data_IF_335356334497
#
_entry.id   IF_335356334497
#
_cell.length_a   1.000
_cell.length_b   1.000
_cell.length_c   1.000
_cell.angle_alpha   90.00
_cell.angle_beta   90.00
_cell.angle_gamma   90.00
#
_symmetry.space_group_name_H-M   'P 1'
#
loop_
_entity.id
_entity.type
_entity.pdbx_description
1 polymer ?
#
# COMPACT_ATOMS: atom_id res chain seq x y z
N UNK A 1 -2.03 -9.00 -1.25
CA UNK A 1 -1.16 -7.78 -1.49
C UNK A 1 -2.20 -7.23 -2.42
N UNK A 2 -3.60 -6.45 -2.07
CA UNK A 2 -4.08 -5.30 -3.25
C UNK A 2 -3.46 -4.07 -3.21
N UNK A 3 -2.56 -3.53 -4.15
CA UNK A 3 -2.56 -2.38 -4.93
C UNK A 3 -3.04 -1.71 -5.91
N UNK A 4 -3.52 -0.53 -5.85
CA UNK A 4 -4.41 0.31 -6.19
C UNK A 4 -3.57 1.73 -6.62
N UNK A 5 -3.18 1.99 -8.06
CA UNK A 5 -2.32 2.85 -8.85
C UNK A 5 -4.00 3.99 -8.90
N UNK A 6 -3.47 5.27 -8.39
CA UNK A 6 -5.26 6.19 -8.58
C UNK A 6 -4.28 8.17 -9.08
N UNK A 7 -4.77 8.52 -9.37
CA UNK A 7 -4.20 10.06 -8.83
C UNK A 7 -5.95 10.48 -9.07
N UNK A 8 -5.69 11.85 -8.38
CA UNK A 8 -7.18 12.82 -8.21
C UNK A 8 -7.03 13.77 -9.73
N UNK A 9 -5.93 13.50 -10.92
CA UNK A 9 -6.04 14.20 -12.01
C UNK A 9 -6.74 13.15 -13.26
N UNK A 10 -6.88 11.91 -12.61
CA UNK A 10 -7.60 10.76 -13.09
C UNK A 10 -9.02 10.50 -13.40
N UNK A 11 -9.58 11.12 -14.32
CA UNK A 11 -11.17 11.09 -14.24
C UNK A 11 -12.18 9.83 -14.20
N UNK A 12 -11.39 8.88 -14.61
CA UNK A 12 -11.68 7.13 -14.13
C UNK A 12 -11.38 6.37 -13.19
N UNK A 13 -10.61 7.26 -12.25
CA UNK A 13 -10.02 6.40 -10.74
C UNK A 13 -11.07 6.66 -9.25
N UNK A 14 -12.04 7.85 -9.47
CA UNK A 14 -13.12 8.25 -8.52
C UNK A 14 -13.76 6.41 -8.23
N UNK A 15 -14.67 5.83 -9.27
CA UNK A 15 -14.98 4.98 -8.54
C UNK A 15 -13.94 3.80 -8.59
N UNK A 16 -12.67 3.52 -8.72
CA UNK A 16 -11.63 3.03 -8.72
C UNK A 16 -11.37 2.94 -6.38
N UNK A 17 -11.04 3.99 -6.64
CA UNK A 17 -10.80 4.41 -4.83
C UNK A 17 -12.40 4.19 -4.26
N UNK A 18 -13.66 4.69 -4.29
CA UNK A 18 -14.72 4.44 -4.03
C UNK A 18 -14.97 2.80 -3.53
N UNK A 19 -14.37 1.98 -4.67
CA UNK A 19 -14.45 0.72 -4.67
C UNK A 19 -13.53 0.04 -3.58
N UNK A 20 -12.40 0.38 -3.59
CA UNK A 20 -11.20 0.15 -2.67
C UNK A 20 -11.76 0.55 -0.97
N UNK A 21 -12.84 2.04 -1.12
CA UNK A 21 -12.69 2.34 0.17
C UNK A 21 -13.91 1.44 0.76
N UNK A 22 -15.05 0.62 0.23
CA UNK A 22 -15.36 0.10 0.74
C UNK A 22 -14.91 -1.42 1.08
N UNK A 23 -13.53 -1.26 1.02
CA UNK A 23 -13.15 -2.35 1.62
C UNK A 23 -12.80 -2.88 3.29
N UNK A 24 -12.89 -1.48 3.70
CA UNK A 24 -12.78 -0.79 5.03
C UNK A 24 -13.92 -1.71 5.79
N UNK A 25 -14.98 -2.38 5.43
CA UNK A 25 -15.84 -2.56 6.58
C UNK A 25 -16.11 -4.35 6.11
N UNK A 26 -15.05 -4.40 5.41
CA UNK A 26 -14.98 -6.20 4.79
C UNK A 26 -14.18 -7.09 6.09
N UNK A 27 -14.84 -8.19 6.17
CA UNK A 27 -14.63 -9.14 7.52
C UNK A 27 -12.77 -9.11 7.26
N UNK A 28 -12.25 -9.39 5.30
CA UNK A 28 -11.33 -9.72 5.39
C UNK A 28 -10.08 -8.87 5.34
N UNK A 29 -10.63 -7.85 5.84
CA UNK A 29 -9.65 -6.91 5.89
C UNK A 29 -8.44 -6.92 6.96
N UNK A 30 -6.97 -7.29 6.37
CA UNK A 30 -5.70 -6.96 6.87
C UNK A 30 -5.09 -8.67 7.20
N UNK A 31 -6.64 -9.70 7.13
CA UNK A 31 -6.52 -11.04 7.22
C UNK A 31 -6.13 -11.73 6.00
N UNK A 32 -7.48 -11.49 5.07
CA UNK A 32 -7.50 -11.72 3.54
C UNK A 32 -6.77 -10.68 2.56
N UNK A 33 -7.01 -9.59 2.81
CA UNK A 33 -6.36 -9.11 1.94
C UNK A 33 -5.62 -7.44 2.57
N UNK A 34 -5.08 -6.63 1.52
CA UNK A 34 -4.24 -6.00 2.30
C UNK A 34 -3.96 -5.13 1.40
N UNK A 35 -5.03 -3.55 1.35
CA UNK A 35 -5.33 -2.97 0.43
C UNK A 35 -4.51 -2.17 1.05
N UNK A 36 -3.88 -1.19 -0.27
CA UNK A 36 -2.80 -0.02 -0.31
C UNK A 36 -3.11 1.38 -1.64
N UNK A 37 -3.16 2.28 -1.68
CA UNK A 37 -3.58 3.02 -2.33
C UNK A 37 -2.14 4.09 -3.18
N UNK A 38 -1.68 3.71 -4.05
CA UNK A 38 -0.39 4.51 -4.41
C UNK A 38 -0.90 5.55 -5.24
N UNK A 39 -0.90 6.89 -4.72
CA UNK A 39 -0.76 8.35 -5.91
C UNK A 39 0.54 8.49 -7.14
N UNK A 40 -0.45 8.28 -7.87
CA UNK A 40 0.44 8.32 -9.18
C UNK A 40 0.92 9.91 -9.51
N UNK A 41 1.96 10.42 -9.90
CA UNK A 41 2.55 12.20 -10.28
C UNK A 41 1.86 12.57 -11.27
N UNK A 42 2.06 11.54 -12.70
CA UNK A 42 2.47 11.73 -14.26
C UNK A 42 0.81 12.17 -14.59
N UNK A 43 -0.11 12.30 -13.71
CA UNK A 43 -1.16 13.13 -14.60
C UNK A 43 -1.41 14.50 -13.39
N UNK A 44 -0.53 14.92 -12.79
CA UNK A 44 -0.37 16.29 -12.09
C UNK A 44 0.14 17.82 -13.27
N UNK A 45 0.57 17.01 -14.35
CA UNK A 45 0.55 17.85 -15.52
C UNK A 45 -1.20 18.69 -16.05
N UNK A 46 -2.04 18.19 -15.71
CA UNK A 46 -2.98 18.68 -16.14
C UNK A 46 -3.89 19.45 -15.29
N UNK A 47 -2.76 20.47 -14.57
CA UNK A 47 -2.47 21.73 -13.87
C UNK A 47 -3.68 21.16 -12.27
N UNK A 48 -3.68 20.02 -11.84
CA UNK A 48 -3.62 19.57 -10.57
C UNK A 48 -2.65 18.75 -10.03
N UNK A 49 -2.16 19.68 -9.30
CA UNK A 49 -0.80 18.39 -8.33
C UNK A 49 -1.78 17.84 -7.11
N UNK A 50 -1.60 16.71 -7.63
CA UNK A 50 -2.56 15.49 -5.86
C UNK A 50 -1.29 15.31 -5.01
N UNK A 51 -1.98 16.29 -3.54
CA UNK A 51 -1.37 16.00 -2.60
C UNK A 51 -0.33 14.86 -2.21
N UNK A 52 -1.33 13.34 -2.61
CA UNK A 52 -1.00 12.07 -1.91
C UNK A 52 0.00 11.69 -3.26
N UNK A 53 0.39 12.13 -4.31
CA UNK A 53 0.77 11.57 -5.33
C UNK A 53 2.38 11.81 -5.14
N UNK A 54 3.31 10.96 -5.30
CA UNK A 54 4.52 10.54 -5.05
C UNK A 54 5.51 10.38 -6.82
N UNK A 55 6.30 10.65 -6.92
CA UNK A 55 6.92 9.97 -8.39
C UNK A 55 7.64 8.85 -8.15
N UNK A 56 8.62 8.53 -6.56
CA UNK A 56 8.57 6.89 -6.44
C UNK A 56 7.17 5.70 -6.37
N UNK A 57 5.97 6.43 -5.95
CA UNK A 57 4.68 5.80 -6.63
C UNK A 57 4.79 5.28 -8.42
N UNK A 58 4.68 6.64 -9.10
CA UNK A 58 4.78 6.00 -10.28
C UNK A 58 5.70 5.10 -11.09
N UNK A 59 6.84 5.49 -9.92
CA UNK A 59 8.52 4.45 -10.31
C UNK A 59 8.23 3.44 -10.45
N UNK A 60 7.53 2.83 -9.11
CA UNK A 60 6.80 1.51 -8.54
C UNK A 60 5.58 0.80 -9.40
N UNK A 61 5.48 1.59 -10.06
CA UNK A 61 4.02 1.27 -10.99
C UNK A 61 4.82 0.67 -12.75
N UNK A 62 6.20 1.48 -12.85
CA UNK A 62 6.67 1.07 -14.41
C UNK A 62 7.56 0.18 -13.91
N UNK A 63 7.91 -0.23 -12.76
CA UNK A 63 8.93 -1.46 -12.67
C UNK A 63 8.03 -2.74 -12.29
N UNK A 64 6.64 -2.45 -12.23
CA UNK A 64 5.80 -3.48 -12.15
C UNK A 64 5.72 -3.79 -13.71
N UNK A 65 5.45 -2.48 -14.86
CA UNK A 65 5.36 -2.81 -16.15
C UNK A 65 6.16 -3.22 -16.63
N UNK A 66 7.85 -3.00 -16.27
CA UNK A 66 8.65 -3.70 -17.25
C UNK A 66 8.64 -5.05 -16.83
N UNK A 67 8.65 -5.44 -15.62
CA UNK A 67 8.76 -7.21 -15.27
C UNK A 67 7.33 -7.61 -15.84
N UNK A 68 6.05 -7.36 -16.36
CA UNK A 68 5.29 -7.75 -17.11
C UNK A 68 5.30 -7.59 -18.67
N UNK A 69 6.63 -7.08 -18.94
CA UNK A 69 7.19 -6.54 -20.39
C UNK A 69 5.83 -5.71 -21.09
N UNK A 70 5.97 -4.73 -20.23
CA UNK A 70 4.28 -4.04 -20.71
C UNK A 70 4.83 -2.77 -20.86
N UNK A 71 4.84 -1.79 -22.33
CA UNK A 71 5.65 -0.77 -22.16
C UNK A 71 4.73 0.66 -21.96
N UNK A 72 3.50 -0.18 -21.05
CA UNK A 72 2.49 1.25 -21.03
C UNK A 72 1.84 0.94 -19.20
N UNK A 73 2.16 1.72 -18.53
CA UNK A 73 1.22 2.20 -17.02
C UNK A 73 -0.14 2.84 -17.06
N UNK A 74 -0.82 2.52 -16.29
CA UNK A 74 -2.60 3.15 -16.48
C UNK A 74 -3.05 3.03 -15.17
N UNK A 75 -4.03 4.35 -14.91
CA UNK A 75 -4.77 4.47 -13.97
C UNK A 75 -6.17 4.47 -14.64
N UNK A 76 -7.17 4.06 -13.44
CA UNK A 76 -6.86 3.48 -12.55
C UNK A 76 -6.01 1.71 -12.79
N UNK A 77 -5.17 1.53 -12.01
CA UNK A 77 -4.37 0.29 -12.23
C UNK A 77 -3.97 -0.95 -11.04
N UNK A 78 -4.87 -1.54 -11.08
CA UNK A 78 -4.45 -2.73 -9.95
C UNK A 78 -3.67 -3.75 -9.99
N UNK A 79 -3.21 -4.03 -8.68
CA UNK A 79 -2.65 -4.96 -8.98
C UNK A 79 -2.62 -5.92 -7.68
N UNK A 80 -2.65 -7.53 -8.26
CA UNK A 80 -2.74 -8.57 -6.87
C UNK A 80 -1.79 -9.12 -7.25
N UNK A 81 -1.21 -9.51 -5.76
CA UNK A 81 -0.12 -10.44 -5.66
C UNK A 81 1.07 -9.61 -6.42
N UNK A 82 1.60 -8.79 -7.27
CA UNK A 82 2.48 -9.15 -7.99
C UNK A 82 1.97 -8.89 -9.57
N UNK A 83 0.85 -9.18 -9.55
CA UNK A 83 0.20 -9.43 -11.68
C UNK A 83 -0.66 -8.46 -11.28
N UNK A 84 -0.95 -7.93 -12.26
CA UNK A 84 -1.60 -7.12 -13.26
C UNK A 84 -3.53 -7.78 -12.28
N UNK A 85 -3.81 -6.64 -12.23
CA UNK A 85 -5.45 -7.37 -12.12
C UNK A 85 -6.39 -6.18 -12.99
N UNK A 86 -7.08 -6.99 -13.66
CA UNK A 86 -8.32 -6.59 -14.64
C UNK A 86 -9.40 -6.10 -13.81
N UNK A 87 -9.51 -5.06 -12.80
CA UNK A 87 -10.68 -4.73 -11.93
C UNK A 87 -11.92 -3.91 -12.42
N UNK A 88 -12.73 -4.19 -12.02
CA UNK A 88 -14.18 -3.58 -12.19
C UNK A 88 -15.14 -3.20 -11.16
N UNK A 89 -15.72 -2.67 -10.85
CA UNK A 89 -16.40 -1.63 -9.93
C UNK A 89 -17.37 -3.33 -9.41
N UNK A 90 -17.78 -3.95 -10.12
CA UNK A 90 -18.54 -5.25 -9.61
C UNK A 90 -17.78 -6.30 -8.97
N UNK A 91 -16.36 -6.32 -8.88
CA UNK A 91 -15.64 -7.75 -8.54
C UNK A 91 -16.12 -7.49 -6.78
N UNK A 92 -15.79 -8.73 -6.36
CA UNK A 92 -15.54 -8.89 -5.20
C UNK A 92 -14.08 -8.32 -4.41
N UNK A 93 -13.94 -8.55 -2.84
CA UNK A 93 -13.19 -8.26 -2.66
C UNK A 93 -11.93 -9.35 -2.44
N UNK A 94 -10.65 -9.43 -2.93
CA UNK A 94 -9.69 -10.74 -2.78
C UNK A 94 -9.95 -11.46 -1.72
N UNK A 95 -9.91 -12.98 -2.22
CA UNK A 95 -9.91 -13.69 -0.78
C UNK A 95 -8.66 -14.49 -0.71
N UNK A 96 -7.90 -15.08 0.49
CA UNK A 96 -6.80 -15.64 0.85
C UNK A 96 -6.67 -16.71 -0.22
N UNK A 97 -6.08 -16.74 -0.84
CA UNK A 97 -5.46 -18.22 -1.32
C UNK A 97 -4.28 -18.82 -0.36
N UNK A 98 -4.64 -20.09 0.13
CA UNK A 98 -3.63 -20.44 1.71
C UNK A 98 -2.61 -20.95 1.11
N UNK A 99 -1.55 -20.07 -0.10
CA UNK A 99 -0.48 -20.18 -0.08
C UNK A 99 0.08 -19.73 1.11
N UNK A 100 0.82 -20.51 2.14
CA UNK A 100 1.55 -20.20 3.06
C UNK A 100 3.07 -19.98 2.84
N UNK A 101 3.30 -18.69 2.49
CA UNK A 101 4.81 -18.41 2.30
C UNK A 101 5.80 -18.11 3.44
N UNK A 102 4.91 -18.59 4.79
CA UNK A 102 5.73 -18.30 6.01
C UNK A 102 4.57 -17.08 7.28
N UNK A 103 5.03 -16.64 7.98
CA UNK A 103 4.81 -15.77 9.14
C UNK A 103 5.09 -14.15 9.01
N UNK A 104 4.37 -13.23 8.77
CA UNK A 104 5.28 -12.60 8.92
C UNK A 104 4.85 -11.30 9.82
N UNK A 105 5.36 -11.10 10.84
CA UNK A 105 4.72 -9.96 11.97
C UNK A 105 5.58 -8.58 11.58
N UNK A 106 5.34 -7.48 12.88
CA UNK A 106 5.97 -6.24 13.19
C UNK A 106 5.82 -5.68 14.55
N UNK A 107 6.41 -5.11 15.30
CA UNK A 107 6.43 -5.02 16.52
C UNK A 107 6.53 -3.64 16.85
N UNK A 108 6.21 -2.79 17.85
CA UNK A 108 6.71 -1.08 17.68
C UNK A 108 6.43 -0.79 19.26
N UNK A 109 7.49 -0.08 20.15
CA UNK A 109 6.62 0.54 21.35
C UNK A 109 6.22 1.96 21.20
N UNK A 110 6.58 2.28 19.98
CA UNK A 110 6.64 3.82 19.87
C UNK A 110 5.66 4.45 18.88
N UNK A 111 5.27 3.62 18.02
CA UNK A 111 4.32 3.64 16.58
C UNK A 111 5.50 4.06 15.50
N UNK A 112 7.02 4.44 15.61
CA UNK A 112 7.62 5.03 14.76
C UNK A 112 8.94 4.31 14.52
N UNK A 113 9.18 3.23 15.78
CA UNK A 113 10.57 2.50 15.16
C UNK A 113 10.00 1.17 15.04
N UNK A 114 10.16 0.10 14.20
CA UNK A 114 9.26 -0.93 13.49
C UNK A 114 10.23 -1.83 14.31
N UNK A 115 10.27 -3.23 14.48
CA UNK A 115 11.08 -4.45 14.00
C UNK A 115 9.98 -5.22 13.15
N UNK A 116 10.66 -5.38 12.23
CA UNK A 116 9.72 -6.77 11.39
C UNK A 116 10.20 -8.16 11.39
N UNK A 117 9.98 -8.88 11.44
CA UNK A 117 10.01 -10.51 11.55
C UNK A 117 9.30 -11.00 10.75
N UNK A 118 10.30 -12.04 9.82
CA UNK A 118 9.41 -13.06 9.13
C UNK A 118 10.07 -14.35 9.35
N UNK A 119 9.25 -15.49 9.57
CA UNK A 119 9.89 -17.16 9.47
C UNK A 119 9.08 -17.45 8.22
N UNK A 120 10.02 -17.36 7.36
CA UNK A 120 9.71 -18.64 6.09
C UNK A 120 9.17 -19.85 5.90
N UNK A 121 8.37 -20.31 5.79
CA UNK A 121 8.29 -22.15 5.58
C UNK A 121 9.64 -22.80 4.83
N UNK A 122 9.81 -22.21 3.88
CA UNK A 122 11.19 -22.62 3.19
C UNK A 122 12.54 -21.56 2.83
N UNK A 123 13.35 -22.29 4.14
CA UNK A 123 14.70 -21.55 4.01
C UNK A 123 15.73 -21.57 2.67
N UNK A 124 15.01 -20.79 1.86
CA UNK A 124 16.39 -21.09 0.91
C UNK A 124 16.98 -19.91 1.32
N UNK A 125 18.09 -20.58 0.57
CA UNK A 125 19.12 -18.95 0.41
C UNK A 125 18.82 -17.81 -0.24
N UNK A 126 17.61 -17.36 -0.29
CA UNK A 126 17.16 -16.14 -0.67
C UNK A 126 17.36 -14.75 0.21
N UNK A 127 17.25 -14.18 -0.07
CA UNK A 127 17.51 -12.53 0.24
C UNK A 127 15.79 -12.42 0.34
N UNK A 128 15.67 -11.49 1.42
CA UNK A 128 14.39 -11.19 1.29
C UNK A 128 14.88 -9.34 2.11
N UNK A 129 13.16 -8.94 1.37
CA UNK A 129 13.02 -7.65 1.75
C UNK A 129 11.88 -7.21 2.41
N UNK A 130 11.59 -6.53 4.01
CA UNK A 130 10.43 -5.68 4.02
C UNK A 130 10.03 -4.94 3.43
N UNK A 131 8.76 -4.65 3.11
CA UNK A 131 8.52 -2.76 3.05
C UNK A 131 7.50 -2.63 3.87
N UNK A 132 7.33 -1.57 4.45
CA UNK A 132 6.51 -0.89 5.05
C UNK A 132 5.93 0.19 4.92
N UNK A 133 4.34 0.19 4.67
CA UNK A 133 3.81 1.45 4.36
C UNK A 133 3.02 2.25 5.21
N UNK A 134 3.08 3.51 5.29
CA UNK A 134 1.96 3.78 6.55
C UNK A 134 0.89 4.76 5.51
N UNK A 135 -0.45 4.40 5.90
CA UNK A 135 -1.41 4.16 5.45
C UNK A 135 -2.27 5.71 6.24
N UNK A 136 -3.08 6.06 5.52
CA UNK A 136 -4.42 6.95 5.89
C UNK A 136 -5.70 6.96 5.08
N UNK A 137 -6.63 6.74 6.22
CA UNK A 137 -7.73 6.49 5.49
C UNK A 137 -8.52 7.98 6.22
N UNK A 138 -9.91 7.83 5.29
CA UNK A 138 -10.79 9.38 5.19
C UNK A 138 -10.28 10.51 4.99
N UNK A 139 -9.23 10.73 3.79
CA UNK A 139 -8.63 11.73 3.66
C UNK A 139 -9.83 12.37 2.54
N UNK A 140 -9.51 13.39 2.46
CA UNK A 140 -10.34 14.77 1.67
C UNK A 140 -9.70 15.52 0.59
N UNK A 141 -9.79 15.81 -0.34
CA UNK A 141 -9.33 16.94 -1.26
C UNK A 141 -10.38 17.27 -2.61
N UNK A 142 -10.74 18.80 -2.14
CA UNK A 142 -11.13 19.80 -2.75
C UNK A 142 -10.12 20.38 -4.29
N UNK A 143 -10.48 19.32 -5.51
CA UNK A 143 -9.74 19.43 -6.62
C UNK A 143 -10.31 20.61 -7.33
N UNK A 144 -9.30 21.48 -7.59
CA UNK A 144 -9.48 22.81 -8.09
C UNK A 144 -8.70 22.90 -9.71
N UNK A 145 -8.39 21.98 -10.29
CA UNK A 145 -8.07 21.47 -11.76
C UNK A 145 -8.11 20.50 -12.89
N UNK A 146 -7.85 20.33 -14.07
CA UNK A 146 -7.91 18.65 -14.40
C UNK A 146 -8.74 18.34 -14.20
N UNK A 147 -9.20 17.12 -14.96
CA UNK A 147 -10.30 16.13 -15.26
C UNK A 147 -11.15 16.33 -14.38
N UNK A 148 -11.10 16.33 -12.91
CA UNK A 148 -12.15 16.47 -11.88
C UNK A 148 -12.23 17.64 -11.27
N UNK A 149 -11.70 18.42 -12.29
CA UNK A 149 -12.26 19.93 -11.43
C UNK A 149 -13.65 20.29 -10.51
N UNK A 150 -13.35 20.79 -9.40
CA UNK A 150 -14.88 21.14 -9.07
C UNK A 150 -15.43 19.83 -7.74
N UNK A 151 -14.37 18.91 -7.98
CA UNK A 151 -15.34 17.82 -7.47
C UNK A 151 -14.63 17.75 -6.18
N UNK A 152 -15.01 17.10 -5.26
CA UNK A 152 -14.45 16.38 -3.57
C UNK A 152 -14.61 15.16 -3.44
N UNK A 153 -13.22 14.73 -3.60
CA UNK A 153 -12.73 13.37 -3.73
C UNK A 153 -12.52 12.83 -1.62
N UNK A 154 -12.08 11.42 -2.20
CA UNK A 154 -12.37 10.81 -0.89
C UNK A 154 -11.06 9.55 -0.86
N UNK A 155 -10.21 9.57 0.37
CA UNK A 155 -9.35 8.61 0.13
C UNK A 155 -8.95 7.80 1.01
N UNK A 156 -8.83 6.32 0.85
CA UNK A 156 -8.37 5.77 1.87
C UNK A 156 -7.73 4.36 1.72
N UNK A 157 -6.98 3.91 2.46
CA UNK A 157 -5.60 3.33 2.15
C UNK A 157 -4.52 4.01 1.59
N UNK A 158 -4.83 5.26 1.85
CA UNK A 158 -3.72 5.80 1.18
C UNK A 158 -2.26 6.13 1.70
N UNK A 159 -1.38 5.61 0.59
CA UNK A 159 0.35 5.48 1.27
C UNK A 159 0.62 6.96 1.35
N UNK A 160 0.82 7.22 2.85
CA UNK A 160 1.77 8.62 3.27
C UNK A 160 3.13 8.15 2.96
N UNK A 161 3.67 7.00 2.86
CA UNK A 161 5.14 6.94 3.00
C UNK A 161 5.25 5.27 2.84
N UNK A 162 6.58 4.80 2.05
CA UNK A 162 6.95 3.32 1.85
C UNK A 162 8.08 3.31 2.39
N UNK A 163 8.51 2.59 3.43
CA UNK A 163 10.04 2.35 3.91
C UNK A 163 10.41 0.85 3.38
N UNK A 164 11.91 0.35 3.16
CA UNK A 164 11.87 -0.86 2.76
C UNK A 164 13.08 -0.67 3.47
N UNK A 165 13.33 -2.46 3.75
CA UNK A 165 14.26 -2.88 4.95
C UNK A 165 15.06 -4.31 4.28
N UNK A 166 16.29 -4.49 4.68
CA UNK A 166 16.63 -5.84 4.05
C UNK A 166 16.66 -6.77 5.24
N UNK A 167 16.13 -7.94 5.38
CA UNK A 167 16.04 -9.09 6.18
C UNK A 167 17.00 -9.47 6.65
N UNK A 168 16.87 -9.87 7.50
CA UNK A 168 18.99 -10.50 8.04
C UNK A 168 18.24 -11.52 8.99
N UNK A 169 19.09 -13.07 8.84
CA UNK A 169 18.64 -14.28 9.61
C UNK A 169 18.89 -14.37 11.21
N UNK A 170 18.17 -14.59 11.74
CA UNK A 170 18.35 -15.11 13.16
C UNK A 170 17.58 -15.87 13.56
N UNK A 171 18.60 -17.48 13.38
CA UNK A 171 18.14 -18.70 13.08
C UNK A 171 16.85 -19.03 12.54
N UNK A 172 15.57 -19.72 12.67
CA UNK A 172 14.47 -19.77 11.73
C UNK A 172 13.39 -18.64 11.43
N UNK A 173 14.32 -17.33 11.86
CA UNK A 173 13.54 -16.02 11.44
C UNK A 173 14.31 -14.92 10.72
N UNK A 174 14.23 -14.10 9.80
CA UNK A 174 14.43 -13.12 9.61
C UNK A 174 14.00 -11.83 10.18
N UNK A 175 15.08 -11.06 10.32
CA UNK A 175 14.22 -9.46 11.57
C UNK A 175 14.80 -8.24 10.13
N UNK A 176 14.41 -7.46 10.39
CA UNK A 176 14.58 -6.07 9.55
C UNK A 176 13.87 -4.92 10.43
N UNK A 177 14.94 -3.64 10.43
CA UNK A 177 14.29 -2.50 10.91
C UNK A 177 13.78 -1.49 10.17
N UNK A 178 13.11 -0.80 10.64
CA UNK A 178 12.34 0.24 10.05
C UNK A 178 11.86 1.80 10.72
N UNK A 179 11.57 2.88 9.89
CA UNK A 179 11.28 3.80 10.75
C UNK A 179 10.03 4.71 9.93
N UNK A 180 9.01 4.47 10.10
CA UNK A 180 8.00 5.47 10.17
C UNK A 180 7.66 6.78 10.60
N UNK A 181 7.22 7.66 9.33
CA UNK A 181 7.02 8.70 10.45
C UNK A 181 5.33 8.92 10.54
N UNK A 182 5.43 7.99 11.63
CA UNK A 182 3.96 7.92 12.00
C UNK A 182 3.12 9.31 13.09
N UNK A 183 4.12 10.01 13.32
CA UNK A 183 3.78 11.40 14.12
C UNK A 183 3.12 12.12 13.18
N UNK A 184 3.50 11.87 12.12
CA UNK A 184 2.82 12.81 10.70
C UNK A 184 1.15 12.65 10.88
N UNK A 185 0.82 13.47 11.73
CA UNK A 185 -0.66 13.92 12.13
C UNK A 185 -1.30 14.22 10.97
N UNK A 186 -1.69 13.72 10.21
CA UNK A 186 -2.92 14.12 9.07
C UNK A 186 -4.57 14.27 9.84
N UNK A 187 -4.80 15.83 10.06
CA UNK A 187 -5.70 16.05 10.72
C UNK A 187 -7.42 15.27 10.10
N UNK A 188 -7.91 14.08 11.44
CA UNK A 188 -9.13 13.51 10.49
C UNK A 188 -8.64 11.81 10.38
N UNK A 189 -7.95 11.96 9.65
CA UNK A 189 -7.36 10.52 9.17
C UNK A 189 -7.22 9.50 10.11
N UNK A 190 -7.68 8.19 10.09
CA UNK A 190 -7.43 7.21 10.96
C UNK A 190 -6.33 6.34 10.06
N UNK A 191 -4.98 6.26 10.94
CA UNK A 191 -3.91 5.49 10.18
C UNK A 191 -3.93 4.37 10.33
N UNK A 192 -3.11 3.65 9.14
CA UNK A 192 -2.93 2.15 9.20
C UNK A 192 -1.33 1.50 8.73
N UNK A 193 -0.53 1.08 9.33
CA UNK A 193 0.52 0.06 8.81
C UNK A 193 -0.43 -0.99 7.93
N UNK A 194 0.49 -0.85 6.74
CA UNK A 194 0.79 -2.15 5.41
C UNK A 194 2.02 -2.67 5.82
N UNK A 195 2.60 -4.09 5.75
CA UNK A 195 3.40 -4.56 5.78
C UNK A 195 3.95 -5.93 4.44
N UNK A 196 5.04 -5.89 3.31
CA UNK A 196 4.46 -7.00 2.97
C UNK A 196 6.20 -7.56 2.50
N UNK A 197 6.43 -8.42 2.69
CA UNK A 197 7.48 -9.34 2.37
C UNK A 197 8.03 -10.09 0.68
N UNK A 198 8.59 -9.55 0.31
CA UNK A 198 9.35 -10.23 -1.68
C UNK A 198 10.87 -10.83 -1.06
N UNK A 199 11.12 -11.56 -1.97
CA UNK A 199 12.31 -12.03 -2.46
C UNK A 199 13.37 -10.56 -3.05
N UNK A 200 14.73 -10.23 -2.42
CA UNK A 200 15.43 -8.95 -2.88
C UNK A 200 15.20 -8.33 -4.01
N UNK A 201 15.18 -7.24 -4.62
CA UNK A 201 15.06 -6.88 -6.38
C UNK A 201 13.57 -7.03 -7.17
N UNK A 202 13.30 -8.16 -6.18
CA UNK A 202 11.21 -7.95 -6.85
C UNK A 202 10.40 -7.65 -6.13
N UNK A 203 9.11 -6.96 -6.76
CA UNK A 203 7.95 -6.83 -6.14
C UNK A 203 7.14 -7.99 -6.17
N UNK A 204 6.85 -9.34 -6.19
CA UNK A 204 6.07 -9.89 -5.92
C UNK A 204 5.73 -10.35 -4.45
N UNK A 205 4.88 -9.96 -3.88
CA UNK A 205 4.71 -9.98 -2.66
C UNK A 205 4.52 -11.64 -1.81
N UNK A 206 5.13 -11.87 -1.47
CA UNK A 206 5.16 -13.63 -0.31
C UNK A 206 4.03 -13.53 0.25
N UNK A 207 4.28 -12.55 1.27
CA UNK A 207 3.13 -12.60 2.40
C UNK A 207 3.02 -10.91 2.77
N UNK A 208 1.79 -10.61 3.23
CA UNK A 208 1.09 -9.47 3.34
C UNK A 208 0.26 -9.14 4.56
N UNK A 209 0.78 -8.22 5.49
CA UNK A 209 -0.05 -8.11 7.01
C UNK A 209 -0.30 -6.53 7.13
N UNK A 210 -1.48 -6.44 7.62
CA UNK A 210 -1.57 -4.71 8.14
C UNK A 210 -2.51 -4.82 9.51
N UNK A 211 -2.35 -3.57 9.67
CA UNK A 211 -3.29 -3.12 10.95
C UNK A 211 -4.14 -1.88 11.26
N UNK A 212 -4.74 -1.33 12.00
CA UNK A 212 -5.00 -0.28 12.43
C UNK A 212 -4.55 0.38 12.99
N UNK A 213 -3.49 1.50 12.88
CA UNK A 213 -2.67 2.35 14.26
C UNK A 213 -3.28 2.76 15.23
N UNK A 214 -3.40 2.63 16.65
CA UNK A 214 -4.02 3.16 17.81
C UNK A 214 -3.97 4.79 17.77
N UNK A 215 -4.69 5.58 17.92
CA UNK A 215 -4.61 7.01 17.83
C UNK A 215 -3.83 6.96 19.45
N UNK A 216 -2.66 7.61 19.80
CA UNK A 216 -1.91 8.03 20.92
C UNK A 216 -2.68 8.12 21.97
N UNK A 217 -3.22 7.48 23.25
CA UNK A 217 -3.93 7.88 24.12
C UNK A 217 -3.28 9.52 24.51
N UNK A 218 -4.45 9.92 24.74
CA UNK A 218 -4.48 11.57 25.24
C UNK A 218 -4.59 11.43 26.58
N UNK A 219 -3.06 11.14 27.63
CA UNK A 219 -3.96 11.50 28.77
C UNK A 219 -4.26 13.08 28.89
N UNK A 220 -5.39 13.00 29.66
CA UNK A 220 -5.95 14.62 30.18
C UNK A 220 -5.44 15.05 31.27
#
# INVERSE_FOLDING_TARGET
MLELYTSEGCSSCPPAEKWLSQLKDSPGLWNDFVPVAFHVDYWDHLGWRDPWAMRKFSDRQREYAAQWRSDTVYTPGFVLNGKDWQWSAKKQAPVSVGLNAGVLTATSSDTNHWLATFAPIEHAAKKFEVHAALLACGLTSDVKAGENEGRRLNHDFTVLEVKKAALVGHGDALTGEFTLASKRSVPGARLALALWVTEAGHLEPLQAAGCWLMAPLVSL
#
